data_IF_286337020992
#
_entry.id   IF_286337020992
#
_cell.length_a   1.000
_cell.length_b   1.000
_cell.length_c   1.000
_cell.angle_alpha   90.00
_cell.angle_beta   90.00
_cell.angle_gamma   90.00
#
_symmetry.space_group_name_H-M   'P 1'
#
loop_
_entity.id
_entity.type
_entity.pdbx_description
1 polymer ?
#
# COMPACT_ATOMS: atom_id res chain seq x y z
N UNK A 1 -15.78 -2.23 -17.38
CA UNK A 1 -15.70 -1.49 -15.90
C UNK A 1 -14.96 -3.24 -15.37
N UNK A 2 -13.59 -2.84 -14.70
CA UNK A 2 -12.81 -3.33 -13.56
C UNK A 2 -12.85 -3.14 -12.61
N UNK A 3 -13.21 -4.21 -11.52
CA UNK A 3 -13.23 -3.83 -10.05
C UNK A 3 -12.06 -4.34 -9.85
N UNK A 4 -11.19 -3.33 -9.27
CA UNK A 4 -9.54 -3.58 -8.71
C UNK A 4 -9.81 -3.28 -7.16
N UNK A 5 -9.18 -4.44 -7.26
CA UNK A 5 -8.10 -4.52 -5.16
C UNK A 5 -7.63 -3.40 -4.84
N UNK A 6 -8.21 -2.80 -4.19
CA UNK A 6 -6.82 -1.57 -3.40
C UNK A 6 -6.93 -1.73 -2.52
N UNK A 7 -6.13 -0.66 -1.70
CA UNK A 7 -5.83 -0.47 0.06
C UNK A 7 -5.68 1.19 0.23
N UNK A 8 -6.51 1.33 1.33
CA UNK A 8 -6.12 2.52 1.93
C UNK A 8 -5.80 2.89 3.05
N UNK A 9 -5.13 3.49 3.92
CA UNK A 9 -4.61 3.11 5.60
C UNK A 9 -6.35 4.52 6.38
N UNK A 10 -6.65 3.70 7.05
CA UNK A 10 -7.59 4.30 7.71
C UNK A 10 -6.73 4.52 9.21
N UNK A 11 -6.73 6.29 9.69
CA UNK A 11 -5.98 6.52 10.59
C UNK A 11 -6.47 6.56 11.95
N UNK A 12 -7.69 6.43 12.08
CA UNK A 12 -8.44 6.11 12.99
C UNK A 12 -8.29 4.63 13.92
N UNK A 13 -8.50 4.15 12.77
CA UNK A 13 -8.28 2.38 13.04
C UNK A 13 -6.49 2.37 13.12
N UNK A 14 -5.71 2.93 12.73
CA UNK A 14 -3.91 2.73 12.15
C UNK A 14 -4.36 0.98 11.65
N UNK A 15 -4.88 0.66 10.94
CA UNK A 15 -4.59 -0.23 9.97
C UNK A 15 -4.75 0.30 8.60
N UNK A 16 -4.70 -0.64 7.33
CA UNK A 16 -4.72 -0.54 5.88
C UNK A 16 -6.06 -1.44 5.69
N UNK A 17 -6.87 -0.94 4.95
CA UNK A 17 -8.26 -1.68 4.75
C UNK A 17 -8.32 -1.53 2.74
N UNK A 18 -9.19 -2.99 2.65
CA UNK A 18 -9.09 -3.26 1.57
C UNK A 18 -10.91 -2.60 0.71
N UNK A 19 -10.34 -2.22 -0.38
CA UNK A 19 -11.75 -1.53 -0.75
C UNK A 19 -11.68 -1.85 -2.31
N UNK A 20 -12.99 -1.88 -3.02
CA UNK A 20 -12.81 -1.82 -4.54
C UNK A 20 -12.91 -0.70 -5.38
N UNK A 21 -11.97 -0.83 -6.47
CA UNK A 21 -11.80 0.63 -6.86
C UNK A 21 -12.58 0.53 -8.68
N UNK A 22 -13.76 1.22 -8.57
CA UNK A 22 -14.53 0.95 -9.70
C UNK A 22 -14.23 1.65 -11.18
N UNK A 23 -12.24 1.73 -11.41
CA UNK A 23 -11.75 2.10 -12.36
C UNK A 23 -11.32 3.65 -12.54
N UNK A 24 -12.01 4.51 -11.64
CA UNK A 24 -11.77 6.24 -12.23
C UNK A 24 -10.27 6.39 -11.57
N UNK A 25 -9.81 6.93 -12.30
CA UNK A 25 -8.33 7.66 -11.75
C UNK A 25 -8.43 8.63 -10.46
N UNK A 26 -7.55 7.89 -9.84
CA UNK A 26 -7.37 8.13 -7.80
C UNK A 26 -5.98 9.16 -7.94
N UNK A 27 -6.10 10.50 -7.59
CA UNK A 27 -4.77 11.58 -7.42
C UNK A 27 -4.49 11.18 -5.72
N UNK A 28 -5.08 10.48 -5.16
CA UNK A 28 -4.57 10.03 -3.84
C UNK A 28 -3.66 9.35 -3.11
N UNK A 29 -2.71 9.92 -2.40
CA UNK A 29 -1.67 9.06 -2.03
C UNK A 29 -2.03 7.81 -1.21
N UNK A 30 -3.10 7.82 -0.18
CA UNK A 30 -3.50 7.13 0.14
C UNK A 30 -4.50 6.03 -0.71
N UNK A 31 -3.70 5.68 -1.90
CA UNK A 31 -4.50 4.44 -2.35
C UNK A 31 -3.28 3.35 -2.97
N UNK A 32 -3.15 2.17 -2.80
CA UNK A 32 -2.36 1.27 -2.62
C UNK A 32 -2.52 0.18 -3.72
N UNK A 33 -1.71 -0.72 -4.48
CA UNK A 33 -2.20 -1.73 -5.58
C UNK A 33 -2.12 -2.88 -4.00
N UNK A 34 -1.12 -3.02 -3.16
CA UNK A 34 -0.72 -4.15 -2.10
C UNK A 34 -1.25 -3.54 -0.55
N UNK A 35 -1.19 -4.35 0.04
CA UNK A 35 -1.46 -4.16 1.68
C UNK A 35 -0.08 -4.07 2.18
N UNK A 36 0.87 -5.07 1.86
CA UNK A 36 2.34 -4.74 2.35
C UNK A 36 2.91 -2.99 2.34
N UNK A 37 2.63 -2.85 1.05
CA UNK A 37 3.45 -1.04 0.77
C UNK A 37 2.18 -0.67 1.35
N UNK A 38 1.44 -0.52 1.85
CA UNK A 38 0.15 0.63 2.37
C UNK A 38 0.54 0.56 4.20
N UNK A 39 0.46 -0.83 4.19
CA UNK A 39 1.02 -0.81 5.77
C UNK A 39 2.79 -0.26 6.03
N UNK A 40 3.34 -1.05 4.82
CA UNK A 40 4.99 -0.36 4.95
C UNK A 40 5.24 1.39 5.34
N UNK A 41 4.51 2.15 4.25
CA UNK A 41 4.49 3.66 3.96
C UNK A 41 3.64 4.02 5.56
N UNK A 42 2.82 3.08 5.77
CA UNK A 42 1.47 4.16 6.62
C UNK A 42 1.77 3.21 8.56
N UNK A 43 2.12 2.30 8.47
CA UNK A 43 1.38 1.43 9.80
C UNK A 43 3.28 1.60 10.05
N UNK A 44 4.46 1.52 8.84
CA UNK A 44 5.67 1.34 9.62
C UNK A 44 6.09 0.24 9.48
N UNK A 45 5.26 -0.86 9.44
CA UNK A 45 5.23 -2.40 9.89
C UNK A 45 6.46 -2.77 8.93
N UNK A 46 7.35 -2.92 9.20
CA UNK A 46 8.75 -3.64 8.06
C UNK A 46 8.76 -4.75 8.50
N UNK A 47 8.45 -5.98 7.45
CA UNK A 47 8.97 -6.80 7.62
C UNK A 47 10.57 -6.94 7.95
N UNK A 48 10.75 -7.64 9.71
CA UNK A 48 12.01 -7.52 10.13
C UNK A 48 13.09 -8.20 8.65
N UNK A 49 14.42 -8.12 8.59
CA UNK A 49 15.08 -8.10 7.29
C UNK A 49 15.39 -9.46 7.50
N UNK A 50 14.97 -9.73 6.32
CA UNK A 50 15.75 -11.67 5.79
C UNK A 50 15.71 -10.98 4.27
N UNK A 51 15.12 -9.96 3.29
CA UNK A 51 15.47 -9.83 2.04
C UNK A 51 15.61 -8.32 1.79
N UNK A 52 16.46 -7.24 2.33
CA UNK A 52 16.21 -5.66 1.51
C UNK A 52 17.86 -5.73 1.72
N UNK A 53 18.86 -6.37 1.50
CA UNK A 53 19.95 -6.34 0.46
C UNK A 53 19.97 -6.57 -0.26
N UNK A 54 18.88 -6.63 -1.68
CA UNK A 54 19.53 -6.48 -3.32
C UNK A 54 18.60 -5.24 -3.73
N UNK A 55 18.74 -4.57 -4.22
CA UNK A 55 17.86 -3.79 -4.84
C UNK A 55 17.70 -2.14 -4.39
N UNK A 56 18.83 -1.36 -3.56
CA UNK A 56 19.14 -0.16 -3.60
C UNK A 56 20.63 0.27 -4.48
N UNK A 57 20.71 -0.25 -6.10
CA UNK A 57 21.31 0.48 -7.08
C UNK A 57 20.45 1.30 -7.91
N UNK A 58 19.76 2.45 -7.33
CA UNK A 58 19.24 3.57 -8.25
C UNK A 58 20.37 4.61 -8.52
N UNK A 59 20.87 4.13 -9.96
CA UNK A 59 21.58 5.47 -10.60
C UNK A 59 20.60 6.68 -10.57
#
# INVERSE_FOLDING_TARGET
MEWKNRFYYDRDLRVCKMYWHGGCFSSSRNDFEDQETCQWKCMGTHPEPELRTLGDNFQ
#
